data_IF_612294824547
#
_entry.id   IF_612294824547
#
_cell.length_a   1.000
_cell.length_b   1.000
_cell.length_c   1.000
_cell.angle_alpha   90.00
_cell.angle_beta   90.00
_cell.angle_gamma   90.00
#
_symmetry.space_group_name_H-M   'P 1'
#
loop_
_entity.id
_entity.type
_entity.pdbx_description
1 polymer ?
#
# COMPACT_ATOMS: atom_id res chain seq x y z
N UNK A 1 2.40 -3.47 5.05
CA UNK A 1 2.68 -4.28 3.70
C UNK A 1 3.12 -4.29 3.22
N UNK A 2 4.17 -5.27 2.95
CA UNK A 2 5.68 -5.46 1.61
C UNK A 2 4.69 -5.36 0.35
N UNK A 3 5.20 -4.80 -0.56
CA UNK A 3 4.98 -4.61 -1.55
C UNK A 3 6.03 -4.59 -2.43
N UNK A 4 6.20 -4.56 -3.74
CA UNK A 4 6.94 -5.07 -4.97
C UNK A 4 6.36 -3.56 -5.90
N UNK A 5 5.24 -3.26 -5.94
CA UNK A 5 4.98 -2.69 -6.90
C UNK A 5 4.21 -1.65 -6.79
N UNK A 6 3.68 -0.95 -7.25
CA UNK A 6 2.76 0.40 -7.57
C UNK A 6 1.28 -0.06 -7.20
N UNK A 7 0.87 -1.51 -8.25
CA UNK A 7 -0.95 -1.29 -7.78
C UNK A 7 -0.67 -2.21 -6.41
N UNK A 8 0.31 -3.27 -5.81
CA UNK A 8 0.34 -3.73 -5.00
C UNK A 8 -0.01 -2.49 -3.81
N UNK A 9 0.68 -1.58 -3.79
CA UNK A 9 1.04 -0.67 -2.58
C UNK A 9 -0.43 0.17 -2.41
N UNK A 10 -0.83 0.27 -3.94
CA UNK A 10 -2.48 1.09 -4.31
C UNK A 10 -3.30 0.01 -3.52
N UNK A 11 -3.44 -0.95 -3.86
CA UNK A 11 -4.28 -2.25 -3.24
C UNK A 11 -3.95 -2.63 -1.63
N UNK A 12 -2.93 -2.22 -1.21
CA UNK A 12 -2.71 -2.08 0.17
C UNK A 12 -3.56 -0.83 1.27
N UNK A 13 -3.36 0.41 0.25
CA UNK A 13 -3.85 1.30 1.36
C UNK A 13 -5.03 1.18 0.82
N UNK A 14 -6.17 0.62 -0.22
CA UNK A 14 -7.42 0.69 -0.79
C UNK A 14 -7.71 -0.25 0.19
N UNK A 15 -7.81 -1.16 0.04
CA UNK A 15 -8.19 -2.50 0.75
C UNK A 15 -8.21 -2.84 2.24
N UNK A 16 -7.02 -2.88 2.61
CA UNK A 16 -6.46 -3.06 4.09
C UNK A 16 -6.35 -2.14 4.92
N UNK A 17 -6.45 -0.57 4.58
CA UNK A 17 -6.08 0.94 5.05
C UNK A 17 -4.75 0.51 5.59
N UNK A 18 -3.97 -0.01 4.94
CA UNK A 18 -2.47 0.24 5.39
C UNK A 18 -1.97 1.41 6.08
N UNK A 19 -1.62 1.78 7.05
CA UNK A 19 -0.87 2.33 7.10
C UNK A 19 0.81 2.70 7.78
N UNK A 20 1.50 1.34 7.13
CA UNK A 20 2.72 1.38 6.78
C UNK A 20 3.07 0.50 5.81
N UNK A 21 3.84 1.32 4.72
CA UNK A 21 4.68 0.75 3.19
C UNK A 21 6.13 -0.39 3.92
N UNK A 22 6.30 -1.23 3.29
CA UNK A 22 7.66 -1.89 3.32
C UNK A 22 8.23 -2.38 2.37
N UNK A 23 9.28 -1.75 1.88
CA UNK A 23 10.17 -2.10 0.83
C UNK A 23 11.15 -3.01 0.62
N UNK A 24 11.25 -3.77 -0.41
CA UNK A 24 12.58 -4.55 -0.64
C UNK A 24 13.68 -4.08 -0.86
N UNK A 25 14.92 -3.13 -0.30
CA UNK A 25 15.78 -2.02 -0.31
C UNK A 25 16.79 -3.09 -1.58
N UNK A 26 16.81 -4.27 -1.43
CA UNK A 26 17.79 -5.31 -2.60
C UNK A 26 17.00 -5.28 -3.72
N UNK A 27 15.97 -5.16 -3.84
CA UNK A 27 15.09 -5.58 -5.44
C UNK A 27 14.26 -4.32 -5.76
N UNK A 28 14.32 -3.69 -5.39
CA UNK A 28 13.80 -2.34 -5.37
C UNK A 28 14.24 -1.35 -6.25
N UNK A 29 14.27 -0.85 -7.21
CA UNK A 29 14.79 0.62 -7.95
C UNK A 29 14.41 1.64 -7.49
N UNK A 30 14.75 2.80 -7.27
CA UNK A 30 14.97 3.89 -6.70
C UNK A 30 13.29 4.37 -7.78
N UNK A 31 13.16 4.38 -8.99
CA UNK A 31 12.24 4.59 -9.72
C UNK A 31 10.47 3.86 -9.27
N UNK A 32 11.07 2.55 -9.37
CA UNK A 32 9.98 1.42 -8.43
C UNK A 32 9.42 1.93 -7.36
N UNK A 33 10.11 2.31 -6.38
CA UNK A 33 9.83 2.62 -5.07
C UNK A 33 9.57 4.22 -4.91
N UNK A 34 9.58 4.99 -5.84
CA UNK A 34 8.94 6.15 -6.11
C UNK A 34 7.34 6.15 -6.13
N UNK A 35 7.07 5.37 -7.42
CA UNK A 35 5.76 4.75 -8.04
C UNK A 35 5.16 4.27 -6.54
N UNK A 36 5.65 3.25 -6.20
CA UNK A 36 5.22 2.85 -5.17
C UNK A 36 4.31 3.35 -3.64
N UNK A 37 5.39 4.72 -3.78
CA UNK A 37 5.00 5.73 -2.43
C UNK A 37 4.24 6.75 -2.75
N UNK A 38 3.99 6.45 -4.20
CA UNK A 38 2.83 7.84 -4.78
C UNK A 38 1.88 7.09 -4.68
N UNK A 39 1.71 5.87 -5.55
CA UNK A 39 0.36 4.99 -5.26
C UNK A 39 -0.22 5.14 -3.72
N UNK A 40 0.69 4.78 -2.86
CA UNK A 40 0.45 4.39 -1.50
C UNK A 40 -0.28 5.46 -0.71
N UNK A 41 0.27 6.83 -1.30
CA UNK A 41 -0.32 7.97 -0.36
C UNK A 41 -0.84 8.85 -1.30
N UNK A 42 -1.33 8.30 -2.45
CA UNK A 42 -2.27 9.02 -3.02
C UNK A 42 -3.87 8.08 -3.05
N UNK A 43 -3.85 7.29 -2.45
CA UNK A 43 -4.89 6.09 -2.54
C UNK A 43 -5.50 6.31 -0.98
N UNK A 44 -6.81 6.70 -0.99
CA UNK A 44 -7.90 6.90 0.35
C UNK A 44 -8.16 5.15 0.53
N UNK A 45 -8.45 4.80 1.72
CA UNK A 45 -9.19 3.34 1.87
C UNK A 45 -10.53 3.74 1.27
N UNK A 46 -10.93 2.22 0.72
CA UNK A 46 -12.37 2.19 0.32
C UNK A 46 -12.72 1.76 1.35
N UNK A 47 -14.38 3.17 1.38
CA UNK A 47 -15.24 3.13 2.74
C UNK A 47 -15.70 1.51 2.74
N UNK A 48 -16.30 0.62 1.37
CA UNK A 48 -16.72 -0.54 1.74
C UNK A 48 -16.29 -1.38 2.07
N UNK A 49 -14.81 -1.54 2.42
CA UNK A 49 -13.64 -2.42 3.42
C UNK A 49 -13.73 -1.99 4.96
N UNK A 50 -14.40 -1.01 5.31
CA UNK A 50 -14.11 -0.29 6.25
C UNK A 50 -14.03 -1.66 7.79
N UNK A 51 -15.64 -2.36 7.36
CA UNK A 51 -15.66 -3.91 8.51
C UNK A 51 -14.56 -4.47 8.38
N UNK A 52 -13.91 -4.82 7.27
CA UNK A 52 -12.67 -5.87 7.21
C UNK A 52 -11.78 -5.27 7.73
N UNK A 53 -11.32 -4.19 7.59
CA UNK A 53 -9.64 -3.64 8.47
C UNK A 53 -10.24 -3.61 9.83
N UNK A 54 -11.41 -2.97 10.03
CA UNK A 54 -11.75 -2.76 11.51
C UNK A 54 -11.83 -3.95 12.72
N UNK A 55 -11.42 -5.56 11.60
CA UNK A 55 -11.06 -6.69 12.52
C UNK A 55 -9.62 -6.37 12.50
N UNK A 56 -8.60 -5.69 12.14
CA UNK A 56 -6.88 -5.57 12.46
C UNK A 56 -6.71 -4.58 13.48
N UNK A 57 -7.91 -4.91 14.52
CA UNK A 57 -7.28 -3.74 15.97
C UNK A 57 -7.64 -2.19 15.67
#
# INVERSE_FOLDING_TARGET
ALCTDAETARGARRWNDANVLALGLRLTSPEVAREMVRAFLDTAPDEGEREQFGKLG
#
